data_IF_375344811988
#
_entry.id   IF_375344811988
#
_cell.length_a   1.000
_cell.length_b   1.000
_cell.length_c   1.000
_cell.angle_alpha   90.00
_cell.angle_beta   90.00
_cell.angle_gamma   90.00
#
_symmetry.space_group_name_H-M   'P 1'
#
loop_
_entity.id
_entity.type
_entity.pdbx_description
1 polymer ?
#
# COMPACT_ATOMS: atom_id res chain seq x y z
N UNK A 1 -27.77 13.17 10.28
CA UNK A 1 -27.95 13.32 8.78
C UNK A 1 -27.15 12.02 8.08
N UNK A 2 -26.51 11.49 8.71
CA UNK A 2 -25.64 10.06 8.09
C UNK A 2 -26.53 8.90 7.87
N UNK A 3 -27.14 8.14 8.95
CA UNK A 3 -27.99 7.32 9.10
C UNK A 3 -28.99 6.92 7.51
N UNK A 4 -29.30 8.15 7.07
CA UNK A 4 -30.40 7.88 6.11
C UNK A 4 -29.81 7.42 4.53
N UNK A 5 -28.95 8.21 4.46
CA UNK A 5 -28.12 7.99 3.37
C UNK A 5 -27.85 6.31 3.11
N UNK A 6 -27.13 5.60 4.15
CA UNK A 6 -26.96 3.96 4.53
C UNK A 6 -28.36 3.07 4.15
N UNK A 7 -29.23 3.88 4.81
CA UNK A 7 -30.37 3.23 4.50
C UNK A 7 -31.21 3.19 2.93
N UNK A 8 -31.17 4.48 2.49
CA UNK A 8 -31.28 4.58 1.26
C UNK A 8 -30.85 3.72 0.71
N UNK A 9 -29.53 3.53 0.25
CA UNK A 9 -28.78 2.55 -0.34
C UNK A 9 -29.04 1.27 -0.06
N UNK A 10 -29.48 0.79 0.95
CA UNK A 10 -29.71 -0.89 1.22
C UNK A 10 -31.31 -0.96 0.65
N UNK A 11 -31.91 0.87 0.66
CA UNK A 11 -33.70 0.21 -0.22
C UNK A 11 -33.73 0.19 -1.62
N UNK A 12 -32.49 0.70 -2.23
CA UNK A 12 -33.22 0.71 -3.61
C UNK A 12 -32.55 -0.77 -4.02
N UNK A 13 -33.60 -1.84 -5.24
CA UNK A 13 -33.15 -2.45 -5.73
C UNK A 13 -32.38 -2.48 -7.05
N UNK A 14 -31.11 -2.85 -6.99
CA UNK A 14 -29.73 -2.81 -6.98
C UNK A 14 -30.26 -3.31 -9.08
N UNK A 15 -29.75 -2.06 -9.84
CA UNK A 15 -30.07 -2.52 -11.47
C UNK A 15 -28.60 -3.24 -11.08
N UNK A 16 -28.87 -4.46 -11.27
CA UNK A 16 -27.44 -5.49 -11.23
C UNK A 16 -26.90 -5.04 -12.35
N UNK A 17 -26.61 -4.32 -12.98
CA UNK A 17 -25.24 -4.28 -14.55
C UNK A 17 -24.14 -4.29 -13.77
N UNK A 18 -23.70 -5.66 -13.82
CA UNK A 18 -22.44 -5.95 -13.37
C UNK A 18 -21.39 -4.99 -13.81
N UNK A 19 -21.85 -3.95 -15.25
CA UNK A 19 -20.54 -3.57 -15.43
C UNK A 19 -20.63 -1.95 -14.43
N UNK A 20 -21.50 -1.30 -13.97
CA UNK A 20 -21.54 -0.78 -13.34
C UNK A 20 -21.58 -0.70 -11.83
N UNK A 21 -21.51 -2.26 -11.07
CA UNK A 21 -21.01 -2.85 -10.17
C UNK A 21 -19.23 -2.50 -10.30
N UNK A 22 -18.89 -3.44 -11.55
CA UNK A 22 -17.53 -3.55 -11.50
C UNK A 22 -16.88 -2.20 -11.54
N UNK A 23 -17.21 -1.33 -12.15
CA UNK A 23 -16.59 0.44 -11.37
C UNK A 23 -16.84 0.75 -10.58
N UNK A 24 -17.89 0.60 -9.63
CA UNK A 24 -17.96 1.33 -8.11
C UNK A 24 -16.67 0.99 -7.25
N UNK A 25 -16.61 -0.90 -7.92
CA UNK A 25 -16.11 -1.75 -6.77
C UNK A 25 -14.53 -1.05 -7.14
N UNK A 26 -14.15 -1.32 -8.76
CA UNK A 26 -12.79 -0.79 -8.85
C UNK A 26 -12.45 0.80 -8.08
N UNK A 27 -13.16 1.64 -8.17
CA UNK A 27 -13.45 2.84 -7.66
C UNK A 27 -12.88 3.02 -6.08
N UNK A 28 -13.67 2.13 -5.69
CA UNK A 28 -13.53 1.89 -4.33
C UNK A 28 -12.22 1.29 -3.39
N UNK A 29 -11.72 0.22 -4.59
CA UNK A 29 -10.53 -0.53 -4.21
C UNK A 29 -9.15 0.84 -4.26
N UNK A 30 -9.43 1.79 -5.52
CA UNK A 30 -8.41 2.68 -5.25
C UNK A 30 -8.41 3.57 -4.89
N UNK A 31 -9.41 3.78 -4.09
CA UNK A 31 -9.81 4.78 -3.32
C UNK A 31 -9.21 4.31 -1.81
N UNK A 32 -8.97 3.37 -1.45
CA UNK A 32 -8.57 2.36 -0.03
C UNK A 32 -7.35 1.93 -0.22
N UNK A 33 -6.66 1.86 -1.91
CA UNK A 33 -4.93 1.80 -2.23
C UNK A 33 -5.14 3.34 -1.76
N UNK A 34 -5.23 4.30 -1.75
CA UNK A 34 -4.80 5.50 -1.66
C UNK A 34 -4.76 6.32 -0.58
N UNK A 35 -5.71 6.05 0.41
CA UNK A 35 -5.60 5.74 2.01
C UNK A 35 -4.40 4.94 2.65
N UNK A 36 -3.84 3.77 2.13
CA UNK A 36 -2.67 3.41 2.66
C UNK A 36 -1.12 3.50 1.51
N UNK A 37 -1.06 4.81 0.64
CA UNK A 37 -0.20 5.17 -0.06
C UNK A 37 -0.36 6.38 0.35
N UNK A 38 -0.39 6.99 1.58
CA UNK A 38 -0.21 8.31 1.73
C UNK A 38 0.66 9.25 1.59
N UNK A 39 0.70 10.23 1.89
CA UNK A 39 1.66 11.43 1.87
C UNK A 39 2.92 10.55 2.97
N UNK A 40 2.61 10.26 3.95
CA UNK A 40 3.08 9.58 4.87
C UNK A 40 4.49 8.86 4.59
N UNK A 41 4.10 7.16 3.47
CA UNK A 41 4.87 6.84 3.16
C UNK A 41 5.67 7.49 1.99
N UNK A 42 5.10 8.15 1.58
CA UNK A 42 6.47 8.91 0.63
C UNK A 42 7.49 9.30 1.53
N UNK A 43 7.15 10.37 2.38
CA UNK A 43 7.82 10.40 3.09
C UNK A 43 9.02 9.83 3.96
N UNK A 44 8.36 8.89 4.11
CA UNK A 44 9.36 7.71 4.45
C UNK A 44 10.22 6.88 3.49
N UNK A 45 9.77 6.83 2.51
CA UNK A 45 10.30 6.26 1.20
C UNK A 45 11.60 7.25 1.30
N UNK A 46 11.32 8.51 1.19
CA UNK A 46 12.78 10.11 1.03
C UNK A 46 12.92 9.66 2.01
N UNK A 47 12.80 9.68 3.09
CA UNK A 47 13.71 9.21 4.45
C UNK A 47 15.10 8.48 4.42
N UNK A 48 14.56 7.20 3.15
CA UNK A 48 15.12 5.94 3.60
C UNK A 48 15.86 6.01 2.20
N UNK A 49 15.32 6.64 1.49
CA UNK A 49 15.70 6.25 0.12
C UNK A 49 16.26 7.34 -0.91
N UNK A 50 16.35 8.55 -0.11
CA UNK A 50 16.36 10.28 -0.87
C UNK A 50 18.52 10.44 -0.72
N UNK A 51 18.68 11.28 -2.04
CA UNK A 51 20.27 11.36 -1.40
C UNK A 51 20.57 11.55 -0.27
N UNK A 52 20.43 12.21 0.38
CA UNK A 52 20.69 12.98 1.61
C UNK A 52 20.04 11.74 3.07
N UNK A 53 19.26 10.40 2.73
CA UNK A 53 18.63 9.59 3.64
C UNK A 53 19.94 9.20 4.80
N UNK A 54 19.21 9.35 6.04
CA UNK A 54 20.20 9.11 7.21
C UNK A 54 19.19 8.91 8.47
N UNK A 55 18.46 8.26 8.29
CA UNK A 55 17.49 8.14 9.64
C UNK A 55 17.90 7.92 10.59
N UNK A 56 17.75 8.67 11.78
CA UNK A 56 18.20 8.02 13.02
C UNK A 56 17.54 6.86 13.61
N UNK A 57 18.70 5.83 14.57
CA UNK A 57 18.39 4.95 15.20
C UNK A 57 17.20 4.42 15.65
N UNK A 58 16.28 5.67 16.12
CA UNK A 58 15.17 5.70 16.62
C UNK A 58 13.94 5.35 15.17
N UNK A 59 14.55 6.28 14.22
CA UNK A 59 13.57 6.78 12.99
C UNK A 59 12.97 5.21 12.42
N UNK A 60 14.39 4.42 12.28
CA UNK A 60 14.39 3.25 12.09
C UNK A 60 13.16 2.19 12.04
N UNK A 61 13.12 2.24 13.51
CA UNK A 61 11.92 1.10 14.13
C UNK A 61 10.84 1.81 13.74
N UNK A 62 10.74 2.91 13.50
CA UNK A 62 9.31 3.58 13.43
C UNK A 62 8.63 3.34 12.12
N UNK A 63 9.70 3.90 11.09
CA UNK A 63 9.38 3.66 9.43
C UNK A 63 9.33 2.00 9.43
N UNK A 64 9.85 1.15 10.09
CA UNK A 64 9.58 -0.07 9.58
C UNK A 64 8.30 -0.64 10.26
N UNK A 65 8.27 -0.31 11.19
CA UNK A 65 6.59 -0.36 11.58
C UNK A 65 5.66 0.08 10.88
N UNK A 66 5.72 1.66 10.49
CA UNK A 66 5.05 2.05 9.20
C UNK A 66 4.88 1.06 7.79
N UNK A 67 6.08 0.79 7.68
CA UNK A 67 6.51 0.13 6.24
C UNK A 67 5.70 -1.44 6.40
N UNK A 68 5.16 -1.90 7.48
CA UNK A 68 4.78 -3.63 7.83
C UNK A 68 3.26 -3.10 7.57
N UNK A 69 2.63 -2.00 8.31
CA UNK A 69 0.85 -1.49 7.94
C UNK A 69 0.87 -1.23 6.78
N UNK A 70 1.67 -0.74 5.78
CA UNK A 70 1.44 -0.30 4.46
C UNK A 70 1.47 -1.27 4.04
N UNK A 71 2.86 -2.65 3.81
CA UNK A 71 2.48 -4.18 3.21
C UNK A 71 1.04 -5.00 3.51
N UNK A 72 0.65 -4.39 4.66
CA UNK A 72 -0.94 -5.29 5.17
C UNK A 72 -1.90 -5.00 4.39
N UNK A 73 -1.71 -3.56 4.24
CA UNK A 73 -2.70 -2.63 3.09
C UNK A 73 -2.09 -3.13 1.54
N UNK A 74 -1.39 -3.01 1.18
CA UNK A 74 -0.68 -3.43 0.19
C UNK A 74 -1.44 -4.66 -0.42
N UNK A 75 -0.60 -5.64 0.17
CA UNK A 75 -1.25 -7.05 0.33
C UNK A 75 -2.65 -7.23 0.14
N UNK A 76 -3.71 -6.73 0.44
CA UNK A 76 -5.10 -6.79 0.14
C UNK A 76 -5.61 -6.20 -1.02
N UNK A 77 -4.62 -4.75 -1.25
CA UNK A 77 -5.15 -4.36 -2.74
C UNK A 77 -4.72 -4.80 -4.01
N UNK A 78 -3.58 -4.98 -3.84
CA UNK A 78 -2.55 -5.19 -5.10
C UNK A 78 -3.71 -6.21 -6.12
N UNK A 79 -3.65 -7.61 -5.67
CA UNK A 79 -4.68 -8.33 -6.58
C UNK A 79 -5.64 -7.28 -7.13
N UNK A 80 -6.27 -6.27 -6.81
CA UNK A 80 -7.24 -5.76 -7.80
C UNK A 80 -6.73 -4.54 -8.32
N UNK A 81 -5.56 -4.45 -8.45
CA UNK A 81 -5.46 -2.75 -8.89
C UNK A 81 -4.59 -3.21 -9.95
N UNK A 82 -3.01 -4.49 -10.11
CA UNK A 82 -1.98 -4.47 -10.91
C UNK A 82 -2.69 -5.50 -11.63
N UNK A 83 -2.70 -5.90 -13.14
CA UNK A 83 -2.99 -6.95 -13.94
C UNK A 83 -1.50 -6.70 -15.08
N UNK A 84 -0.78 -8.35 -15.24
CA UNK A 84 -0.87 -8.98 -13.84
C UNK A 84 -0.75 -9.14 -13.07
N UNK A 85 -1.07 -10.12 -12.30
CA UNK A 85 -0.38 -9.78 -10.70
C UNK A 85 1.01 -10.10 -10.39
N UNK A 86 1.68 -9.18 -9.69
CA UNK A 86 2.53 -9.44 -9.20
C UNK A 86 2.91 -10.04 -8.49
N UNK A 87 3.42 -11.34 -8.30
CA UNK A 87 3.13 -12.32 -7.25
C UNK A 87 4.69 -12.00 -7.21
N UNK A 88 5.95 -11.72 -7.55
CA UNK A 88 7.12 -12.08 -7.27
C UNK A 88 7.24 -10.97 -6.30
N UNK A 89 7.28 -9.44 -6.43
CA UNK A 89 6.97 -8.41 -5.77
C UNK A 89 6.62 -8.50 -4.64
N UNK A 90 5.06 -9.28 -4.56
CA UNK A 90 4.04 -9.25 -3.40
C UNK A 90 5.08 -10.47 -2.32
N UNK A 91 5.50 -11.21 -3.20
CA UNK A 91 6.12 -12.76 -2.50
C UNK A 91 7.61 -11.86 -1.28
N UNK A 92 8.35 -11.02 -2.67
CA UNK A 92 9.37 -10.12 -1.81
C UNK A 92 9.34 -9.31 -0.63
N UNK A 93 7.71 -8.54 -0.64
CA UNK A 93 7.86 -7.50 0.15
C UNK A 93 7.57 -8.32 1.56
N UNK A 94 6.15 -9.37 1.22
CA UNK A 94 5.78 -10.40 2.34
C UNK A 94 6.98 -10.84 3.17
N UNK A 95 8.29 -10.83 2.49
CA UNK A 95 9.29 -12.23 3.12
C UNK A 95 9.95 -10.62 3.87
N UNK A 96 10.47 -9.63 3.30
CA UNK A 96 11.10 -8.80 3.98
C UNK A 96 10.24 -8.15 4.99
N UNK A 97 9.13 -8.17 4.68
CA UNK A 97 8.05 -7.46 6.30
C UNK A 97 8.00 -8.59 7.50
N UNK A 98 8.73 -9.60 7.52
CA UNK A 98 8.80 -10.68 8.27
C UNK A 98 10.10 -10.56 8.61
N UNK A 99 11.44 -10.32 8.24
CA UNK A 99 12.55 -10.45 8.54
C UNK A 99 12.39 -9.37 10.41
N UNK A 100 13.52 -9.46 10.85
CA UNK A 100 14.11 -9.05 12.12
C UNK A 100 14.99 -8.68 11.90
N UNK A 101 15.56 -8.11 11.72
CA UNK A 101 16.87 -8.00 11.28
C UNK A 101 17.49 -7.53 12.77
N UNK A 102 18.90 -7.25 13.18
CA UNK A 102 19.81 -7.29 14.23
C UNK A 102 20.47 -5.57 13.77
N UNK A 103 20.24 -5.21 14.95
CA UNK A 103 20.55 -3.53 14.50
C UNK A 103 21.75 -3.40 13.82
N UNK A 104 22.99 -4.24 14.05
CA UNK A 104 24.24 -3.70 13.10
C UNK A 104 23.44 -3.87 11.47
N UNK A 105 22.63 -4.58 10.99
CA UNK A 105 21.92 -4.85 9.76
C UNK A 105 20.96 -4.03 9.98
N UNK A 106 20.09 -3.01 10.69
CA UNK A 106 18.56 -2.87 9.94
C UNK A 106 18.16 -1.58 9.16
N UNK A 107 19.76 -1.14 9.55
CA UNK A 107 19.45 0.57 8.11
C UNK A 107 19.45 -0.58 6.65
N UNK A 108 19.99 -1.54 6.64
CA UNK A 108 20.35 -2.28 4.91
C UNK A 108 19.11 -3.10 4.93
N UNK A 109 18.56 -3.64 6.11
CA UNK A 109 17.48 -4.31 5.74
C UNK A 109 16.06 -3.14 5.12
N UNK A 110 16.38 -2.05 6.07
CA UNK A 110 15.10 -1.04 5.79
C UNK A 110 15.45 -0.69 4.64
N UNK A 111 15.88 -0.18 4.15
CA UNK A 111 16.40 0.20 2.59
C UNK A 111 15.72 -1.20 1.97
N UNK A 112 16.00 -2.30 1.94
CA UNK A 112 15.87 -3.21 1.02
C UNK A 112 14.06 -3.05 1.43
N UNK A 113 13.59 -2.95 2.25
CA UNK A 113 11.95 -2.63 2.60
C UNK A 113 11.37 -1.74 1.90
N UNK A 114 12.13 -0.84 1.76
CA UNK A 114 12.02 0.37 0.79
C UNK A 114 11.36 0.46 -0.60
N UNK A 115 12.53 -0.50 -1.24
CA UNK A 115 12.64 -0.68 -2.14
C UNK A 115 11.91 -1.51 -2.86
N UNK A 116 11.52 -2.79 -1.71
CA UNK A 116 10.32 -3.34 -1.95
C UNK A 116 8.54 -2.98 -2.27
N UNK A 117 8.57 -2.11 -1.23
CA UNK A 117 7.42 -0.96 -1.22
C UNK A 117 7.45 -0.16 -1.94
N UNK A 118 9.08 0.64 -2.86
CA UNK A 118 8.22 1.58 -3.63
C UNK A 118 8.11 0.83 -5.27
N UNK A 119 8.84 -0.59 -5.78
CA UNK A 119 8.57 -1.28 -6.84
C UNK A 119 7.05 -1.67 -6.78
N UNK A 120 6.50 -1.78 -5.95
CA UNK A 120 5.20 -1.99 -5.89
C UNK A 120 4.09 -0.57 -6.22
N UNK A 121 4.47 0.20 -5.14
CA UNK A 121 3.97 1.33 -5.73
C UNK A 121 3.85 2.02 -7.01
N UNK A 122 5.10 1.47 -7.66
CA UNK A 122 5.24 1.76 -9.05
C UNK A 122 4.39 1.42 -10.13
N UNK A 123 4.53 0.02 -9.34
CA UNK A 123 3.61 -0.90 -10.39
C UNK A 123 2.05 -0.74 -10.43
N UNK A 124 1.54 0.22 -9.70
CA UNK A 124 0.19 0.61 -9.00
C UNK A 124 0.30 2.16 -9.71
N UNK A 125 1.09 2.79 -10.01
CA UNK A 125 0.96 4.16 -10.59
C UNK A 125 1.51 4.21 -11.79
N UNK A 126 1.74 2.86 -12.50
CA UNK A 126 2.12 2.97 -14.15
C UNK A 126 1.03 2.33 -14.50
N UNK A 127 -0.44 2.61 -13.91
CA UNK A 127 -1.56 2.85 -14.91
C UNK A 127 -2.12 3.76 -14.82
N UNK A 128 -1.50 4.74 -15.88
CA UNK A 128 -1.84 6.46 -16.34
C UNK A 128 -3.39 6.37 -16.11
N UNK A 129 -4.10 7.04 -15.28
CA UNK A 129 -5.07 7.95 -15.56
C UNK A 129 -6.54 7.43 -16.47
#
# INVERSE_FOLDING_TARGET
MTADVAAQLLSRPSSNDHETLGVLLAGLRRSLAHEAIDDELYDDLEAVLGEHAHPAPGEIVDIAGRFREATTALVQFVPHLVRPYPLDEIQCLIQVSAEHPRPDSAHGHLRRFALAVLALVDLMGDDGW
#
